data_IF_509991187026
#
_entry.id   IF_509991187026
#
_cell.length_a   1.000
_cell.length_b   1.000
_cell.length_c   1.000
_cell.angle_alpha   90.00
_cell.angle_beta   90.00
_cell.angle_gamma   90.00
#
_symmetry.space_group_name_H-M   'P 1'
#
loop_
_entity.id
_entity.type
_entity.pdbx_description
1 polymer ?
#
# COMPACT_ATOMS: atom_id res chain seq x y z
N UNK A 1 21.30 -16.70 -15.35
CA UNK A 1 22.08 -15.23 -15.21
C UNK A 1 21.83 -14.66 -13.62
N UNK A 2 22.63 -13.52 -13.66
CA UNK A 2 22.74 -12.92 -11.88
C UNK A 2 21.88 -11.83 -12.16
N UNK A 3 20.37 -11.94 -11.21
CA UNK A 3 19.60 -10.84 -11.13
C UNK A 3 19.95 -10.01 -9.98
N UNK A 4 20.33 -8.55 -9.97
CA UNK A 4 19.95 -7.70 -8.82
C UNK A 4 19.03 -7.33 -8.41
N UNK A 5 18.36 -6.92 -7.45
CA UNK A 5 16.65 -6.84 -7.45
C UNK A 5 16.87 -5.68 -6.24
N UNK A 6 16.83 -4.48 -6.52
CA UNK A 6 16.80 -3.29 -5.86
C UNK A 6 15.61 -3.16 -5.08
N UNK A 7 15.65 -2.99 -3.72
CA UNK A 7 14.00 -2.59 -2.99
C UNK A 7 14.70 -0.95 -2.43
N UNK A 8 13.84 -0.10 -3.28
CA UNK A 8 14.32 1.13 -2.82
C UNK A 8 13.00 1.76 -2.10
N UNK A 9 12.14 1.22 -1.31
CA UNK A 9 11.46 2.04 -0.03
C UNK A 9 12.35 1.83 1.07
N UNK A 10 12.30 3.60 1.30
CA UNK A 10 12.72 4.04 2.91
C UNK A 10 11.97 4.39 3.73
N UNK A 11 10.26 4.33 3.24
CA UNK A 11 9.59 4.46 4.52
C UNK A 11 9.76 4.07 5.88
N UNK A 12 9.40 4.78 6.86
CA UNK A 12 9.49 3.85 8.26
C UNK A 12 8.57 4.79 8.70
N UNK A 13 7.56 5.43 8.73
CA UNK A 13 6.09 5.42 9.03
C UNK A 13 5.54 4.65 8.49
N UNK A 14 3.89 4.52 8.74
CA UNK A 14 3.54 4.26 10.59
C UNK A 14 4.38 3.41 10.76
N UNK A 15 4.98 2.67 9.79
CA UNK A 15 5.98 1.38 10.54
C UNK A 15 7.13 0.61 9.38
N UNK A 16 7.90 0.10 9.27
CA UNK A 16 8.83 -0.57 8.71
C UNK A 16 8.15 -1.84 7.70
N UNK A 17 8.40 -1.93 6.50
CA UNK A 17 7.75 -2.88 5.74
C UNK A 17 8.73 -3.44 5.25
N UNK A 18 9.23 -4.89 5.54
CA UNK A 18 9.69 -5.80 5.10
C UNK A 18 9.74 -5.62 3.49
N UNK A 19 10.46 -5.77 2.26
CA UNK A 19 10.41 -5.91 0.82
C UNK A 19 9.71 -7.15 0.09
N UNK A 20 8.83 -7.43 0.57
CA UNK A 20 8.00 -8.41 0.18
C UNK A 20 8.08 -8.61 -1.42
N UNK A 21 7.66 -7.88 -1.96
CA UNK A 21 7.49 -7.73 -3.00
C UNK A 21 8.73 -8.24 -4.23
N UNK A 22 10.10 -7.68 -3.90
CA UNK A 22 11.24 -8.64 -4.61
C UNK A 22 11.75 -9.83 -3.97
N UNK A 23 11.11 -10.31 -2.44
CA UNK A 23 11.47 -11.38 -2.42
C UNK A 23 10.58 -12.45 -3.01
N UNK A 24 9.34 -12.05 -3.24
CA UNK A 24 8.85 -13.56 -4.31
C UNK A 24 9.49 -12.98 -5.69
N UNK A 25 10.10 -12.27 -6.56
CA UNK A 25 10.68 -11.96 -7.18
C UNK A 25 11.70 -12.89 -7.34
N UNK A 26 12.10 -12.53 -6.19
CA UNK A 26 13.98 -13.76 -5.97
C UNK A 26 13.40 -14.93 -5.93
N UNK A 27 12.45 -15.63 -5.50
CA UNK A 27 12.09 -16.82 -5.18
C UNK A 27 11.72 -17.37 -7.04
N UNK A 28 10.98 -16.51 -7.46
CA UNK A 28 10.69 -16.82 -8.90
C UNK A 28 11.73 -17.06 -9.55
N UNK A 29 12.61 -16.34 -9.93
CA UNK A 29 14.25 -16.31 -10.61
C UNK A 29 14.88 -17.23 -10.42
N UNK A 30 14.82 -17.82 -9.02
CA UNK A 30 16.42 -18.83 -8.03
C UNK A 30 14.96 -20.22 -8.97
N UNK A 31 13.89 -20.14 -8.92
CA UNK A 31 12.90 -21.83 -9.03
C UNK A 31 13.02 -22.15 -10.58
N UNK A 32 13.00 -20.77 -11.63
CA UNK A 32 13.11 -20.90 -12.65
C UNK A 32 15.06 -20.96 -12.80
N UNK A 33 15.38 -20.75 -12.38
CA UNK A 33 17.29 -21.30 -12.55
C UNK A 33 18.14 -19.92 -12.76
N UNK A 34 17.95 -19.47 -12.17
CA UNK A 34 18.56 -18.13 -11.98
C UNK A 34 19.26 -17.57 -10.70
N UNK A 35 20.24 -16.82 -10.90
CA UNK A 35 20.78 -16.79 -9.41
C UNK A 35 20.22 -15.23 -9.54
N UNK A 36 19.50 -14.95 -8.12
CA UNK A 36 19.14 -13.65 -7.59
C UNK A 36 19.46 -13.21 -6.50
N UNK A 37 19.70 -11.52 -6.21
CA UNK A 37 19.90 -10.96 -4.89
C UNK A 37 18.78 -10.01 -4.81
N UNK A 38 18.72 -9.87 -3.43
CA UNK A 38 18.25 -8.68 -2.77
C UNK A 38 19.50 -7.77 -2.79
N UNK A 39 19.01 -6.08 -2.75
CA UNK A 39 19.92 -4.96 -2.03
C UNK A 39 18.54 -4.19 -1.91
N UNK A 40 18.70 -4.24 -0.07
CA UNK A 40 17.63 -3.66 0.73
C UNK A 40 17.66 -2.45 0.92
N UNK A 41 17.78 -1.36 0.55
CA UNK A 41 18.23 0.25 0.84
C UNK A 41 17.12 0.86 2.08
N UNK A 42 16.92 0.14 2.53
CA UNK A 42 15.57 0.65 3.80
C UNK A 42 16.07 1.07 5.09
N UNK A 43 17.23 0.58 5.38
CA UNK A 43 18.15 1.49 6.26
C UNK A 43 19.06 2.09 6.09
N UNK A 44 19.58 2.27 4.67
CA UNK A 44 21.13 3.01 3.90
C UNK A 44 20.51 4.52 5.02
N UNK A 45 21.76 5.04 5.14
CA UNK A 45 21.66 6.15 5.22
C UNK A 45 21.21 7.47 4.01
N UNK A 46 20.62 8.42 3.63
CA UNK A 46 20.66 9.10 2.44
C UNK A 46 21.88 9.40 1.66
N UNK A 47 23.10 9.78 1.79
CA UNK A 47 24.46 10.28 1.56
C UNK A 47 25.18 8.84 0.74
N UNK A 48 24.75 7.78 1.13
CA UNK A 48 25.23 6.65 1.35
C UNK A 48 24.52 5.73 0.06
N UNK A 49 23.23 6.06 -0.26
CA UNK A 49 22.45 5.31 -1.87
C UNK A 49 23.61 4.78 -2.79
N UNK A 50 23.82 5.78 -3.40
CA UNK A 50 24.49 5.39 -4.81
C UNK A 50 25.55 4.71 -4.81
N UNK A 51 26.48 4.81 -3.16
CA UNK A 51 27.60 4.46 -3.14
C UNK A 51 27.28 2.47 -2.73
N UNK A 52 26.07 2.35 -1.56
CA UNK A 52 25.73 1.60 -2.03
C UNK A 52 25.03 0.56 -2.83
N UNK A 53 24.80 1.00 -3.65
CA UNK A 53 23.99 0.54 -5.41
C UNK A 53 25.67 0.32 -6.18
N UNK A 54 26.57 0.96 -6.14
CA UNK A 54 27.65 0.58 -6.49
C UNK A 54 28.69 -0.27 -6.15
N UNK A 55 28.06 -0.27 -4.93
CA UNK A 55 29.02 -1.15 -4.49
C UNK A 55 28.93 -2.85 -4.45
N UNK A 56 26.90 -2.97 -4.65
CA UNK A 56 26.31 -4.36 -4.68
C UNK A 56 26.72 -4.83 -6.36
N UNK A 57 27.11 -3.86 -7.05
CA UNK A 57 26.85 -4.27 -8.80
C UNK A 57 27.88 -4.61 -8.73
N UNK A 58 29.43 -3.94 -8.27
CA UNK A 58 30.46 -4.14 -8.53
C UNK A 58 30.68 -5.41 -7.85
N UNK A 59 30.50 -6.27 -6.61
CA UNK A 59 30.47 -7.23 -5.74
C UNK A 59 29.45 -8.49 -6.53
N UNK A 60 28.45 -7.99 -7.07
CA UNK A 60 27.80 -9.36 -7.81
C UNK A 60 28.18 -9.68 -8.78
N UNK A 61 28.41 -8.43 -9.69
CA UNK A 61 28.33 -8.39 -11.63
C UNK A 61 26.93 -9.20 -11.67
N UNK A 62 26.18 -8.12 -11.58
CA UNK A 62 24.45 -8.35 -12.63
C UNK A 62 24.49 -8.53 -13.84
N UNK A 63 23.56 -9.46 -14.43
CA UNK A 63 23.34 -9.49 -15.88
C UNK A 63 22.31 -8.77 -16.19
N UNK A 64 21.23 -8.39 -15.22
CA UNK A 64 20.26 -7.94 -14.67
C UNK A 64 19.98 -7.15 -13.67
N UNK A 65 19.42 -6.25 -13.70
CA UNK A 65 18.79 -5.03 -12.59
C UNK A 65 17.58 -4.56 -12.69
N UNK A 66 16.56 -5.16 -11.67
CA UNK A 66 15.03 -4.92 -11.31
C UNK A 66 15.05 -3.82 -10.11
N UNK A 67 15.19 -2.54 -10.12
CA UNK A 67 14.37 -2.07 -9.44
C UNK A 67 12.88 -1.59 -8.72
N UNK A 68 12.26 -2.30 -7.78
CA UNK A 68 11.51 -1.67 -7.08
C UNK A 68 10.55 -0.42 -6.33
N UNK A 69 10.11 0.34 -7.32
CA UNK A 69 9.10 1.85 -6.96
C UNK A 69 7.88 1.21 -6.18
N UNK A 70 7.84 1.22 -4.85
CA UNK A 70 6.59 0.61 -3.72
C UNK A 70 5.68 1.86 -3.74
N UNK A 71 6.46 3.07 -3.86
CA UNK A 71 5.55 4.17 -2.88
C UNK A 71 6.20 5.51 -4.02
N UNK A 72 5.21 6.18 -4.33
CA UNK A 72 5.58 7.50 -4.99
C UNK A 72 6.05 8.55 -3.78
N UNK A 73 5.09 8.67 -2.80
CA UNK A 73 4.90 9.48 -1.67
C UNK A 73 4.60 9.15 -0.75
N UNK A 74 4.49 9.55 0.62
CA UNK A 74 3.92 9.15 2.31
C UNK A 74 2.49 9.20 2.23
N UNK A 75 1.41 9.91 1.41
CA UNK A 75 0.46 9.49 0.89
C UNK A 75 -0.82 10.43 2.25
N UNK A 76 0.50 11.63 2.35
CA UNK A 76 0.27 12.65 3.59
C UNK A 76 -0.21 13.92 3.09
N UNK A 77 -1.18 14.19 2.82
CA UNK A 77 -1.75 15.80 2.86
C UNK A 77 -0.49 16.56 3.24
N UNK A 78 -0.63 16.55 4.04
CA UNK A 78 0.19 18.41 4.95
C UNK A 78 1.47 17.92 5.93
N UNK A 79 1.94 17.12 4.85
CA UNK A 79 3.37 16.02 5.79
C UNK A 79 3.91 15.43 4.30
N UNK A 80 3.60 16.19 2.86
CA UNK A 80 3.75 15.11 1.68
C UNK A 80 5.58 15.34 2.01
N UNK A 81 5.62 13.69 1.53
CA UNK A 81 7.20 13.74 1.06
C UNK A 81 6.81 12.98 -0.25
N UNK A 82 7.85 13.18 -1.65
CA UNK A 82 8.15 12.45 -2.85
C UNK A 82 9.20 11.71 -2.24
N UNK A 83 8.90 10.04 -3.12
CA UNK A 83 10.09 8.84 -3.04
C UNK A 83 10.57 9.18 -3.94
N UNK A 84 10.93 9.40 -5.09
CA UNK A 84 11.38 9.49 -7.01
C UNK A 84 12.52 9.56 -6.65
N UNK A 85 13.05 10.77 -5.46
CA UNK A 85 14.45 11.32 -5.64
C UNK A 85 15.41 9.98 -5.09
N UNK A 86 14.65 9.60 -4.42
CA UNK A 86 16.26 8.10 -3.95
C UNK A 86 16.26 7.08 -5.04
N UNK A 87 15.11 7.02 -5.96
CA UNK A 87 15.01 6.10 -7.14
C UNK A 87 15.58 6.86 -7.97
N UNK A 88 15.47 8.13 -8.27
CA UNK A 88 16.61 8.59 -9.42
C UNK A 88 18.24 8.63 -9.21
N UNK A 89 18.64 9.01 -7.65
CA UNK A 89 19.99 8.19 -7.24
C UNK A 89 20.40 6.79 -7.46
N UNK A 90 19.22 5.85 -7.63
CA UNK A 90 19.90 4.66 -7.33
C UNK A 90 19.67 4.31 -8.80
N UNK A 91 18.71 4.97 -9.85
CA UNK A 91 18.96 4.51 -11.50
C UNK A 91 20.50 5.32 -11.84
N UNK A 92 21.00 6.15 -11.36
CA UNK A 92 21.88 6.78 -11.67
C UNK A 92 23.27 5.80 -11.26
N UNK A 93 23.03 5.83 -10.07
CA UNK A 93 24.51 4.43 -9.86
C UNK A 93 24.41 3.64 -10.78
N UNK A 94 23.11 2.43 -10.73
CA UNK A 94 23.24 1.45 -11.83
C UNK A 94 23.53 1.73 -13.15
N UNK A 95 23.31 2.75 -13.74
CA UNK A 95 23.74 3.39 -15.35
C UNK A 95 25.26 3.81 -14.85
N UNK A 96 25.96 4.07 -14.02
CA UNK A 96 27.43 4.50 -14.18
C UNK A 96 28.28 2.94 -13.96
N UNK A 97 27.89 1.81 -12.92
CA UNK A 97 28.33 0.78 -12.82
C UNK A 97 28.11 -0.25 -12.69
N UNK A 98 27.15 -0.47 -14.39
CA UNK A 98 27.16 -1.35 -14.87
C UNK A 98 26.07 -1.46 -16.15
N UNK A 99 27.19 -2.09 -17.36
CA UNK A 99 25.81 -2.08 -18.74
C UNK A 99 24.48 -2.94 -18.83
N UNK A 100 24.51 -3.48 -17.63
CA UNK A 100 23.41 -4.55 -17.14
C UNK A 100 22.02 -3.74 -17.45
N UNK A 101 20.84 -4.57 -17.88
CA UNK A 101 19.85 -3.68 -18.36
C UNK A 101 19.18 -3.52 -16.98
N UNK A 102 18.54 -2.46 -16.88
CA UNK A 102 17.79 -1.71 -15.82
C UNK A 102 15.97 -1.59 -16.02
N UNK A 103 15.43 -2.63 -14.91
CA UNK A 103 14.00 -2.77 -14.77
C UNK A 103 13.06 -2.07 -13.94
N UNK A 104 12.53 -1.15 -14.21
CA UNK A 104 11.84 -0.41 -13.00
C UNK A 104 10.20 -1.34 -13.02
N UNK A 105 9.78 -1.49 -11.92
CA UNK A 105 8.66 -2.43 -11.51
C UNK A 105 8.32 -1.47 -9.98
N UNK A 106 7.02 -2.73 -9.03
CA UNK A 106 6.46 -1.81 -8.12
C UNK A 106 4.61 -1.82 -8.05
N UNK A 107 4.34 -1.64 -7.19
CA UNK A 107 3.20 -1.32 -6.87
C UNK A 107 2.57 0.57 -7.66
N UNK A 108 3.93 1.21 -7.22
CA UNK A 108 3.62 2.38 -7.39
C UNK A 108 3.92 2.80 -8.77
N UNK A 109 5.14 1.89 -9.10
CA UNK A 109 5.24 2.24 -11.12
C UNK A 109 4.46 1.57 -11.59
N UNK A 110 3.64 0.96 -11.33
CA UNK A 110 1.98 0.29 -11.85
C UNK A 110 1.51 1.07 -12.25
N UNK A 111 0.88 2.23 -11.27
CA UNK A 111 0.07 3.38 -11.04
C UNK A 111 0.00 4.25 -12.45
N UNK A 112 1.61 4.87 -12.34
CA UNK A 112 2.16 5.78 -13.18
C UNK A 112 3.19 5.37 -14.04
N UNK A 113 3.18 4.17 -14.42
CA UNK A 113 4.43 3.79 -15.61
C UNK A 113 4.88 4.53 -16.48
N UNK A 114 4.36 5.18 -17.42
CA UNK A 114 5.34 6.10 -18.18
C UNK A 114 5.48 7.27 -17.82
N UNK A 115 4.80 7.81 -16.64
CA UNK A 115 4.87 9.09 -16.34
C UNK A 115 6.61 8.93 -15.82
N UNK A 116 6.28 7.90 -14.56
CA UNK A 116 7.97 7.37 -14.27
C UNK A 116 8.93 7.35 -14.96
N UNK A 117 8.54 6.64 -15.97
CA UNK A 117 9.76 6.34 -16.77
C UNK A 117 9.80 6.89 -17.53
N UNK A 118 9.48 8.44 -17.75
CA UNK A 118 9.65 10.32 -18.62
C UNK A 118 9.98 10.51 -17.36
N UNK A 119 9.71 10.61 -16.41
CA UNK A 119 11.16 11.48 -15.18
C UNK A 119 12.26 10.82 -15.04
N UNK A 120 12.40 9.46 -14.85
CA UNK A 120 13.21 8.67 -14.25
C UNK A 120 14.30 8.40 -15.45
N UNK A 121 13.85 8.86 -16.83
CA UNK A 121 14.79 8.25 -18.01
C UNK A 121 14.79 6.80 -18.26
N UNK A 122 13.77 6.21 -17.48
CA UNK A 122 13.83 4.79 -17.86
C UNK A 122 13.29 4.42 -19.12
N UNK A 123 14.03 2.75 -19.56
CA UNK A 123 14.10 2.42 -20.67
C UNK A 123 12.88 1.11 -20.88
N UNK A 124 13.26 0.80 -19.18
CA UNK A 124 12.53 -0.65 -19.42
C UNK A 124 11.71 -0.51 -17.98
N UNK A 125 10.23 -1.39 -18.24
CA UNK A 125 9.75 -1.51 -17.07
C UNK A 125 8.32 -2.52 -17.21
N UNK A 126 8.08 -2.87 -15.80
CA UNK A 126 7.36 -4.27 -15.71
C UNK A 126 5.94 -3.86 -15.06
N UNK A 127 4.63 -3.74 -15.66
CA UNK A 127 3.60 -3.37 -14.52
C UNK A 127 3.21 -4.58 -13.77
N UNK A 128 2.43 -4.45 -13.08
CA UNK A 128 1.33 -5.62 -12.38
C UNK A 128 2.08 -6.54 -11.24
N UNK A 129 2.19 -8.00 -11.97
CA UNK A 129 2.84 -9.23 -11.06
C UNK A 129 4.12 -9.47 -11.88
N UNK A 130 4.88 -8.91 -11.07
CA UNK A 130 6.63 -9.24 -11.70
C UNK A 130 7.11 -10.28 -11.46
N UNK A 131 6.64 -11.73 -11.21
CA UNK A 131 7.39 -12.80 -10.87
C UNK A 131 7.18 -13.60 -12.26
N UNK A 132 6.27 -13.65 -13.44
CA UNK A 132 6.62 -14.09 -14.62
C UNK A 132 7.13 -13.00 -15.90
N UNK A 133 6.83 -12.24 -15.19
CA UNK A 133 7.88 -11.27 -16.56
C UNK A 133 9.26 -10.63 -15.88
N UNK A 134 9.61 -10.98 -14.79
CA UNK A 134 11.20 -10.79 -14.78
C UNK A 134 11.93 -12.39 -15.06
N UNK A 135 11.11 -13.00 -14.77
CA UNK A 135 12.04 -14.79 -15.36
C UNK A 135 11.62 -14.43 -16.80
N UNK A 136 10.16 -14.39 -17.99
CA UNK A 136 10.71 -13.98 -18.89
C UNK A 136 11.68 -13.13 -19.30
N UNK A 137 11.85 -11.78 -18.73
CA UNK A 137 13.15 -11.31 -19.09
C UNK A 137 14.30 -11.72 -18.71
N UNK A 138 14.96 -12.37 -17.68
CA UNK A 138 16.08 -13.36 -17.51
C UNK A 138 16.24 -14.12 -18.92
N UNK A 139 14.93 -15.06 -18.86
CA UNK A 139 15.75 -16.35 -19.82
C UNK A 139 15.94 -15.51 -21.47
N UNK A 140 15.19 -14.61 -21.97
CA UNK A 140 15.36 -13.79 -23.13
C UNK A 140 16.75 -13.33 -23.20
N UNK A 141 17.12 -12.88 -21.79
CA UNK A 141 18.27 -12.37 -21.73
C UNK A 141 19.56 -13.55 -22.11
N UNK A 142 19.12 -14.40 -21.07
CA UNK A 142 20.05 -15.72 -20.90
C UNK A 142 20.43 -16.52 -22.39
N UNK A 143 19.01 -16.46 -23.33
CA UNK A 143 19.24 -16.73 -24.38
C UNK A 143 19.31 -16.20 -25.67
N UNK A 144 20.25 -15.00 -25.70
CA UNK A 144 20.34 -14.05 -26.15
C UNK A 144 19.29 -13.54 -26.94
N UNK A 145 18.06 -13.89 -26.64
CA UNK A 145 16.95 -13.37 -27.88
C UNK A 145 16.32 -11.88 -26.99
N UNK A 146 16.04 -11.21 -27.94
CA UNK A 146 15.14 -9.77 -27.64
C UNK A 146 13.97 -9.72 -26.67
N UNK A 147 13.98 -8.89 -25.42
CA UNK A 147 13.49 -8.70 -24.96
C UNK A 147 12.08 -7.96 -25.30
N UNK A 148 11.24 -8.31 -25.78
CA UNK A 148 10.23 -8.19 -26.73
C UNK A 148 8.73 -8.52 -25.78
N UNK A 149 8.54 -10.30 -25.49
CA UNK A 149 7.08 -11.07 -25.03
C UNK A 149 6.92 -11.30 -23.92
N UNK A 150 7.99 -10.18 -22.53
CA UNK A 150 7.39 -10.70 -21.18
C UNK A 150 6.11 -9.60 -20.68
N UNK A 151 5.37 -10.28 -20.47
CA UNK A 151 4.05 -9.77 -19.97
C UNK A 151 4.36 -8.52 -18.83
N UNK A 152 3.17 -7.61 -19.61
CA UNK A 152 3.40 -6.16 -18.48
C UNK A 152 4.53 -5.49 -18.93
N UNK A 153 5.41 -5.85 -19.80
CA UNK A 153 6.43 -5.46 -20.06
C UNK A 153 6.30 -3.75 -20.96
N UNK A 154 7.12 -2.82 -20.00
CA UNK A 154 6.95 -1.41 -20.89
C UNK A 154 8.21 -1.23 -21.38
N UNK A 155 8.62 -0.53 -23.35
CA UNK A 155 9.81 -0.40 -23.07
C UNK A 155 9.90 0.73 -24.30
N UNK A 156 10.91 2.02 -23.88
CA UNK A 156 11.35 2.92 -24.76
C UNK A 156 11.51 2.93 -25.88
N UNK A 157 11.09 3.48 -26.99
CA UNK A 157 11.27 3.14 -28.06
C UNK A 157 11.04 5.04 -28.66
N UNK A 158 13.16 5.29 -28.43
CA UNK A 158 12.46 6.62 -29.05
C UNK A 158 11.72 8.02 -28.38
N UNK A 159 11.17 8.84 -28.62
CA UNK A 159 10.27 9.30 -27.26
C UNK A 159 8.78 8.59 -26.95
N UNK A 160 8.53 6.99 -27.41
CA UNK A 160 7.09 6.16 -27.30
C UNK A 160 7.71 4.97 -26.12
N UNK A 161 6.64 4.96 -25.37
CA UNK A 161 6.78 3.41 -24.73
C UNK A 161 5.58 3.02 -25.23
N UNK A 162 5.89 1.93 -25.85
CA UNK A 162 5.19 0.68 -25.73
C UNK A 162 5.05 0.07 -24.41
N UNK A 163 3.74 -0.82 -24.11
CA UNK A 163 3.09 -1.52 -22.98
C UNK A 163 2.52 -2.93 -23.82
N UNK A 164 2.46 -4.10 -23.14
CA UNK A 164 2.31 -4.92 -23.42
C UNK A 164 1.37 -5.43 -22.24
N UNK A 165 0.47 -6.39 -22.59
CA UNK A 165 -0.94 -6.62 -21.37
C UNK A 165 -0.08 -7.13 -19.86
N UNK A 166 -0.42 -6.94 -18.92
CA UNK A 166 0.27 -7.07 -17.74
C UNK A 166 0.16 -8.82 -17.57
N UNK A 167 0.35 -9.57 -16.80
CA UNK A 167 0.47 -10.53 -16.77
C UNK A 167 -0.41 -10.48 -15.18
N UNK A 168 -1.71 -11.50 -14.69
CA UNK A 168 -1.81 -11.39 -13.79
C UNK A 168 -1.56 -13.31 -13.59
N UNK A 169 -0.94 -13.67 -12.52
CA UNK A 169 -1.23 -15.03 -11.82
C UNK A 169 -2.32 -15.56 -11.99
N UNK A 170 -3.04 -16.36 -12.71
CA UNK A 170 -4.10 -16.70 -12.73
C UNK A 170 -4.55 -17.78 -11.48
N UNK A 171 -3.67 -18.49 -11.26
CA UNK A 171 -3.35 -19.67 -10.12
C UNK A 171 -2.52 -18.95 -9.18
N UNK A 172 -3.10 -18.56 -7.88
CA UNK A 172 -2.22 -17.96 -6.99
C UNK A 172 -1.74 -18.99 -5.99
N UNK A 173 -2.40 -20.32 -5.88
CA UNK A 173 -1.25 -21.52 -5.83
C UNK A 173 -0.19 -21.59 -6.14
N UNK A 174 0.50 -21.24 -7.90
CA UNK A 174 1.51 -20.87 -8.31
C UNK A 174 2.25 -19.55 -7.43
N UNK A 175 1.65 -18.90 -6.64
CA UNK A 175 2.65 -18.06 -6.02
C UNK A 175 3.39 -18.35 -4.65
N UNK A 176 4.92 -18.48 -5.10
CA UNK A 176 5.60 -19.55 -3.93
C UNK A 176 6.02 -18.71 -3.01
N UNK A 177 5.85 -18.74 -1.99
CA UNK A 177 6.45 -18.56 -1.29
C UNK A 177 8.20 -17.64 -0.97
N UNK A 178 8.07 -16.66 -0.49
CA UNK A 178 9.98 -16.31 -0.31
C UNK A 178 10.78 -16.89 0.21
N UNK A 179 10.81 -18.11 -0.12
CA UNK A 179 12.15 -18.84 0.26
C UNK A 179 13.32 -18.55 0.69
N UNK A 180 14.07 -18.06 -0.13
CA UNK A 180 14.98 -17.72 -0.17
C UNK A 180 15.75 -16.27 0.56
N UNK A 181 14.71 -15.62 0.72
CA UNK A 181 14.53 -13.80 1.34
C UNK A 181 15.03 -14.10 2.90
N UNK A 182 16.63 -13.63 3.79
CA UNK A 182 16.55 -13.64 5.01
C UNK A 182 16.25 -12.31 5.17
N UNK A 183 15.32 -11.93 5.48
CA UNK A 183 15.06 -10.17 6.23
C UNK A 183 16.65 -9.87 7.12
N UNK A 184 16.89 -8.50 6.72
CA UNK A 184 17.75 -7.69 8.35
C UNK A 184 16.91 -7.97 9.18
N UNK A 185 17.95 -8.62 10.40
CA UNK A 185 17.51 -8.47 11.89
C UNK A 185 16.70 -7.08 12.11
N UNK A 186 17.19 -5.88 12.04
CA UNK A 186 16.81 -4.72 11.75
C UNK A 186 15.05 -4.04 12.07
N UNK A 187 14.66 -4.94 11.19
CA UNK A 187 13.37 -5.55 10.72
C UNK A 187 12.56 -5.65 11.96
N UNK A 188 13.21 -6.45 13.10
CA UNK A 188 12.59 -7.00 13.93
C UNK A 188 13.21 -6.69 15.23
N UNK A 189 14.05 -5.21 14.97
CA UNK A 189 14.18 -5.16 16.34
C UNK A 189 13.78 -3.99 17.06
N UNK A 190 13.41 -4.12 18.43
CA UNK A 190 12.38 -3.42 18.76
C UNK A 190 13.19 -1.86 19.22
N UNK A 191 14.66 -2.00 19.34
CA UNK A 191 14.93 -0.76 19.11
C UNK A 191 15.21 0.37 18.25
N UNK A 192 14.78 -0.37 16.50
CA UNK A 192 14.65 -0.06 15.51
C UNK A 192 13.35 0.52 14.65
N UNK A 193 12.56 -0.49 15.10
CA UNK A 193 11.29 -0.30 14.06
C UNK A 193 9.77 -0.22 15.54
N UNK A 194 10.45 -0.25 16.84
CA UNK A 194 9.54 -0.17 17.60
C UNK A 194 9.20 -1.57 18.73
N UNK A 195 8.12 -1.39 19.61
CA UNK A 195 7.73 -2.40 20.59
C UNK A 195 7.56 -3.59 19.46
N UNK A 196 6.44 -3.25 18.51
CA UNK A 196 5.98 -4.49 17.54
C UNK A 196 6.29 -4.77 16.27
N UNK A 197 7.53 -5.19 16.09
CA UNK A 197 7.78 -5.83 14.66
C UNK A 197 7.22 -7.06 14.33
N UNK A 198 6.85 -6.23 12.85
CA UNK A 198 5.62 -6.96 12.10
C UNK A 198 6.05 -7.84 11.01
N UNK A 199 5.75 -9.07 10.12
CA UNK A 199 6.21 -9.54 9.15
C UNK A 199 5.10 -9.39 7.99
N UNK A 200 5.06 -8.87 6.89
CA UNK A 200 4.02 -8.82 5.88
C UNK A 200 3.86 -9.72 5.18
N UNK A 201 2.77 -10.33 4.62
CA UNK A 201 2.02 -11.91 4.47
C UNK A 201 1.22 -11.84 4.06
N UNK A 202 0.73 -12.11 2.77
CA UNK A 202 -0.07 -11.95 1.34
C UNK A 202 -1.38 -13.47 1.40
N UNK A 203 -2.29 -13.62 2.05
CA UNK A 203 -3.30 -14.49 1.56
C UNK A 203 -3.84 -14.88 -0.07
N UNK A 204 -4.06 -13.17 -0.50
CA UNK A 204 -4.78 -13.12 -1.70
C UNK A 204 -4.01 -11.88 -2.37
N UNK A 205 -4.45 -11.59 -3.82
CA UNK A 205 -4.49 -10.89 -4.55
C UNK A 205 -5.65 -10.50 -5.05
N UNK A 206 -5.87 -8.92 -5.19
CA UNK A 206 -6.66 -8.08 -6.34
C UNK A 206 -8.06 -7.72 -4.67
N UNK A 207 -9.02 -7.03 -5.21
CA UNK A 207 -10.02 -6.29 -4.36
C UNK A 207 -11.17 -6.58 -5.29
N UNK A 208 -12.20 -6.53 -5.04
CA UNK A 208 -13.67 -7.06 -5.66
C UNK A 208 -14.13 -5.00 -5.70
N UNK A 209 -14.12 -4.47 -4.29
CA UNK A 209 -14.56 -3.27 -4.07
C UNK A 209 -14.50 -2.28 -4.97
N UNK A 210 -14.94 -1.16 -4.94
CA UNK A 210 -15.21 -0.01 -6.07
C UNK A 210 -14.92 1.42 -5.18
N UNK A 211 -13.98 1.56 -4.25
CA UNK A 211 -14.53 2.33 -3.23
C UNK A 211 -13.74 3.64 -4.16
N UNK A 212 -14.19 4.93 -4.07
CA UNK A 212 -14.62 5.87 -5.20
C UNK A 212 -12.76 6.45 -5.38
N UNK A 213 -12.03 6.57 -4.28
CA UNK A 213 -10.42 6.80 -4.27
C UNK A 213 -9.23 5.64 -4.32
N UNK A 214 -9.58 4.27 -4.22
CA UNK A 214 -8.61 3.39 -4.38
C UNK A 214 -8.12 2.78 -5.01
N UNK A 215 -6.58 2.79 -5.40
CA UNK A 215 -6.37 2.48 -6.55
C UNK A 215 -5.67 0.66 -6.89
N UNK A 216 -6.17 0.12 -5.99
CA UNK A 216 -5.68 -1.37 -5.52
C UNK A 216 -6.19 -2.16 -6.87
N UNK A 217 -7.40 -2.26 -7.60
CA UNK A 217 -8.40 -2.38 -7.89
C UNK A 217 -7.35 -2.89 -9.81
N UNK A 218 -6.44 -1.41 -9.52
CA UNK A 218 -5.82 -1.05 -11.02
C UNK A 218 -4.42 -1.44 -10.96
N UNK A 219 -3.84 -1.90 -9.81
CA UNK A 219 -2.87 -2.61 -9.48
C UNK A 219 -2.70 -4.23 -9.60
N UNK A 220 -3.69 -4.79 -8.70
CA UNK A 220 -4.01 -6.30 -8.29
C UNK A 220 -4.89 -6.61 -8.79
N UNK A 221 -5.86 -6.02 -9.51
CA UNK A 221 -7.09 -6.51 -10.27
C UNK A 221 -8.75 -6.52 -9.51
N UNK A 222 -9.58 -6.58 -10.17
CA UNK A 222 -11.04 -6.45 -9.36
C UNK A 222 -11.83 -7.69 -9.28
N UNK A 223 -10.77 -8.55 -8.72
CA UNK A 223 -11.15 -9.90 -8.01
C UNK A 223 -10.48 -10.62 -7.50
N UNK A 224 -10.63 -11.21 -6.52
CA UNK A 224 -9.91 -11.87 -5.51
C UNK A 224 -9.43 -13.23 -5.97
N UNK A 225 -7.39 -13.30 -6.20
CA UNK A 225 -7.17 -14.57 -6.41
C UNK A 225 -6.19 -14.92 -4.96
N UNK A 226 -6.87 -16.35 -4.86
CA UNK A 226 -6.66 -16.48 -3.40
C UNK A 226 -5.20 -17.65 -3.24
N UNK A 227 -4.73 -17.75 -2.30
CA UNK A 227 -3.60 -18.29 -2.19
C UNK A 227 -4.15 -19.88 -1.24
N UNK A 228 -3.50 -20.94 -1.31
CA UNK A 228 -3.58 -22.24 -0.65
C UNK A 228 -3.60 -21.63 0.73
N UNK A 229 -4.50 -22.50 1.79
CA UNK A 229 -4.30 -21.65 3.14
C UNK A 229 -3.14 -22.58 3.92
N UNK A 230 -2.84 -23.71 3.16
CA UNK A 230 -1.75 -24.68 3.67
C UNK A 230 -0.20 -24.04 3.49
N UNK A 231 -0.22 -23.14 1.88
CA UNK A 231 1.03 -22.57 1.75
C UNK A 231 1.03 -21.48 2.56
N UNK A 232 0.13 -20.39 2.79
CA UNK A 232 0.05 -19.23 3.68
C UNK A 232 0.55 -19.79 4.90
N UNK A 233 0.14 -20.91 5.71
CA UNK A 233 0.35 -21.28 6.72
C UNK A 233 2.15 -21.71 7.12
N UNK A 234 2.52 -22.50 5.78
CA UNK A 234 4.16 -23.19 5.74
C UNK A 234 4.95 -21.82 5.33
N UNK A 235 4.24 -20.55 4.47
CA UNK A 235 4.98 -19.43 4.56
C UNK A 235 5.51 -18.86 6.29
N UNK A 236 4.41 -18.78 6.74
CA UNK A 236 4.50 -18.53 8.23
C UNK A 236 5.11 -19.00 9.12
N UNK A 237 5.11 -20.34 8.90
CA UNK A 237 5.80 -21.81 9.71
C UNK A 237 7.77 -21.35 9.27
N UNK A 238 7.88 -21.05 7.92
CA UNK A 238 9.04 -20.48 7.47
C UNK A 238 9.76 -19.51 7.93
N UNK A 239 9.22 -18.25 7.88
CA UNK A 239 9.55 -16.90 8.68
C UNK A 239 9.83 -17.11 9.63
N UNK A 240 8.64 -17.70 10.98
CA UNK A 240 9.30 -17.78 12.08
C UNK A 240 10.22 -18.66 12.26
N UNK A 241 10.78 -19.66 11.93
CA UNK A 241 11.86 -20.88 12.31
C UNK A 241 13.25 -20.08 11.56
N UNK A 242 13.29 -19.15 10.40
CA UNK A 242 14.17 -18.50 9.72
C UNK A 242 14.61 -17.34 10.61
N UNK A 243 13.69 -16.65 10.82
CA UNK A 243 14.07 -15.14 11.26
C UNK A 243 13.25 -14.94 12.93
N UNK A 244 12.94 -15.83 13.80
CA UNK A 244 12.06 -15.98 14.67
C UNK A 244 10.85 -15.09 14.88
N UNK A 245 10.23 -14.75 13.53
CA UNK A 245 9.40 -13.95 13.48
C UNK A 245 8.09 -14.19 14.79
N UNK A 246 7.37 -13.77 15.75
CA UNK A 246 6.02 -14.20 15.73
C UNK A 246 4.73 -13.13 15.82
N UNK A 247 4.80 -12.48 14.85
CA UNK A 247 3.92 -11.28 14.68
C UNK A 247 3.84 -11.29 12.98
N UNK A 248 2.54 -11.48 12.24
CA UNK A 248 2.41 -10.90 11.32
C UNK A 248 1.72 -10.21 11.32
N UNK A 249 1.56 -9.33 9.79
CA UNK A 249 0.92 -8.46 8.97
C UNK A 249 0.53 -9.28 7.97
N UNK A 250 -1.19 -9.51 7.90
CA UNK A 250 -1.85 -10.09 6.74
C UNK A 250 -1.80 -8.39 5.78
N UNK A 251 -1.24 -8.50 4.36
CA UNK A 251 -1.31 -7.28 3.95
C UNK A 251 -2.24 -7.46 2.86
N UNK A 252 -2.96 -8.05 2.88
CA UNK A 252 -4.53 -7.63 2.21
C UNK A 252 -5.19 -6.71 2.29
N UNK A 253 -5.76 -6.65 1.13
CA UNK A 253 -6.57 -5.13 1.05
C UNK A 253 -7.81 -5.20 1.86
N UNK A 254 -8.15 -6.31 1.92
CA UNK A 254 -9.18 -6.81 2.91
C UNK A 254 -9.05 -8.18 3.41
N UNK A 255 -8.68 -8.89 4.54
CA UNK A 255 -8.25 -10.23 4.85
C UNK A 255 -9.98 -10.95 4.95
N UNK A 256 -10.84 -10.27 5.48
CA UNK A 256 -11.96 -11.42 5.86
C UNK A 256 -12.95 -11.95 4.52
N UNK A 257 -12.71 -11.19 3.22
CA UNK A 257 -13.56 -11.22 2.39
C UNK A 257 -12.67 -12.03 1.22
N UNK A 258 -13.04 -13.11 0.30
CA UNK A 258 -13.99 -13.85 0.15
C UNK A 258 -13.97 -14.70 1.92
N UNK A 259 -15.64 -14.56 2.55
CA UNK A 259 -15.45 -15.47 4.08
C UNK A 259 -15.42 -16.48 3.67
N UNK A 260 -15.56 -17.34 3.40
CA UNK A 260 -15.30 -18.87 3.26
C UNK A 260 -13.38 -19.16 2.81
N UNK A 261 -12.58 -18.07 2.29
CA UNK A 261 -11.00 -18.45 2.28
C UNK A 261 -10.63 -17.62 3.38
N UNK A 262 -11.24 -16.85 4.25
CA UNK A 262 -10.23 -15.96 5.85
C UNK A 262 -10.83 -17.41 6.71
N UNK A 263 -12.04 -18.07 6.78
CA UNK A 263 -12.03 -18.77 7.73
C UNK A 263 -11.31 -20.08 7.08
N UNK A 264 -11.19 -20.83 6.32
CA UNK A 264 -10.34 -21.74 5.68
C UNK A 264 -8.72 -21.28 6.03
N UNK A 265 -8.00 -20.15 6.07
CA UNK A 265 -6.88 -20.04 6.15
C UNK A 265 -6.80 -19.92 7.94
N UNK A 266 -7.90 -19.58 8.60
CA UNK A 266 -7.57 -19.44 9.96
C UNK A 266 -7.95 -20.56 10.92
N UNK A 267 -8.52 -21.90 9.93
CA UNK A 267 -8.72 -23.07 10.53
C UNK A 267 -7.22 -23.74 10.15
N UNK A 268 -6.62 -23.89 9.27
CA UNK A 268 -5.03 -24.16 8.71
C UNK A 268 -4.40 -23.41 9.98
N UNK A 269 -4.43 -21.98 10.35
CA UNK A 269 -3.30 -21.51 11.19
C UNK A 269 -3.52 -22.28 12.89
N UNK A 270 -4.98 -22.54 13.10
CA UNK A 270 -5.39 -22.92 14.53
C UNK A 270 -5.14 -24.34 14.48
N UNK A 271 -5.18 -25.09 13.41
CA UNK A 271 -4.29 -26.44 13.19
C UNK A 271 -3.14 -26.89 13.22
N UNK A 272 -2.18 -25.89 12.79
CA UNK A 272 -0.59 -25.72 12.69
C UNK A 272 -0.04 -25.36 14.22
N UNK A 273 -0.96 -24.69 15.12
CA UNK A 273 -0.66 -24.13 16.06
C UNK A 273 1.01 -23.85 15.87
N UNK A 274 0.93 -22.77 15.20
CA UNK A 274 2.82 -22.01 15.40
C UNK A 274 3.53 -21.15 16.55
N UNK A 275 1.86 -20.96 16.94
CA UNK A 275 2.42 -19.86 18.65
C UNK A 275 2.50 -18.44 17.89
N UNK A 276 1.81 -17.70 17.10
CA UNK A 276 2.24 -16.53 16.27
C UNK A 276 0.48 -15.55 16.70
N UNK A 277 1.31 -14.64 16.42
CA UNK A 277 0.21 -13.52 16.47
C UNK A 277 -0.01 -12.88 15.22
N UNK A 278 -1.29 -12.13 14.60
CA UNK A 278 -1.40 -11.38 13.44
C UNK A 278 -2.33 -10.20 13.70
N UNK A 279 -2.00 -9.74 12.31
CA UNK A 279 -3.32 -8.59 12.40
C UNK A 279 -3.56 -8.15 10.83
N UNK A 280 -4.32 -7.38 10.98
CA UNK A 280 -5.12 -7.52 9.00
C UNK A 280 -5.76 -6.29 9.31
N UNK A 281 -6.05 -6.07 8.19
CA UNK A 281 -7.20 -5.19 7.24
C UNK A 281 -8.65 -5.24 6.50
N UNK A 282 -9.69 -5.00 7.78
CA UNK A 282 -10.81 -5.74 7.60
C UNK A 282 -11.99 -4.98 7.24
N UNK A 283 -12.87 -5.61 6.89
CA UNK A 283 -14.28 -4.77 5.71
C UNK A 283 -15.70 -5.63 7.46
N UNK A 284 -16.33 -4.83 7.43
CA UNK A 284 -17.34 -4.81 8.71
C UNK A 284 -18.40 -5.61 8.03
N UNK A 285 -18.74 -5.48 6.25
CA UNK A 285 -19.23 -6.70 6.26
C UNK A 285 -18.97 -8.44 6.37
N UNK A 286 -19.99 -9.22 6.57
CA UNK A 286 -20.04 -10.04 6.98
C UNK A 286 -19.01 -10.49 8.06
N UNK A 287 -18.90 -9.70 8.77
CA UNK A 287 -18.08 -10.09 10.30
C UNK A 287 -19.18 -10.19 11.36
N UNK A 288 -18.96 -11.58 11.94
CA UNK A 288 -20.00 -12.32 13.17
C UNK A 288 -19.09 -12.51 14.05
N UNK A 289 -20.30 -13.01 15.41
CA UNK A 289 -19.15 -13.63 16.19
C UNK A 289 -18.73 -14.72 16.12
N UNK A 290 -19.25 -15.76 15.30
CA UNK A 290 -18.36 -16.79 14.83
C UNK A 290 -17.40 -16.55 14.48
N UNK A 291 -17.16 -15.19 13.28
CA UNK A 291 -15.76 -15.59 12.44
C UNK A 291 -15.05 -14.75 13.28
N UNK A 292 -15.16 -13.29 14.40
CA UNK A 292 -14.69 -13.25 15.21
C UNK A 292 -13.92 -14.09 16.26
N UNK A 293 -14.88 -15.12 16.44
CA UNK A 293 -14.25 -16.17 17.64
C UNK A 293 -13.09 -17.16 17.33
N UNK A 294 -13.10 -17.27 15.78
CA UNK A 294 -12.27 -17.83 14.59
C UNK A 294 -10.70 -17.43 14.83
N UNK A 295 -11.16 -16.09 14.28
CA UNK A 295 -10.37 -15.08 14.28
C UNK A 295 -9.16 -15.46 15.50
N UNK A 296 -10.09 -14.85 16.84
CA UNK A 296 -9.69 -14.98 17.94
C UNK A 296 -8.37 -15.74 18.35
N UNK A 297 -8.93 -17.32 17.87
CA UNK A 297 -8.55 -18.56 18.58
C UNK A 297 -7.18 -18.90 17.58
N UNK A 298 -7.42 -18.10 15.89
CA UNK A 298 -6.44 -18.51 15.15
C UNK A 298 -4.92 -17.33 15.26
N UNK A 299 -5.00 -16.27 16.52
CA UNK A 299 -3.94 -15.73 17.08
C UNK A 299 -4.15 -14.27 16.71
N UNK A 300 -5.35 -13.82 16.23
CA UNK A 300 -5.51 -12.24 15.74
C UNK A 300 -5.88 -11.53 17.04
N UNK A 301 -4.09 -10.72 16.84
CA UNK A 301 -4.41 -9.29 17.93
C UNK A 301 -5.45 -8.10 17.66
N UNK A 302 -4.99 -7.70 16.27
CA UNK A 302 -5.64 -6.44 15.73
C UNK A 302 -6.09 -6.10 14.70
N UNK A 303 -7.44 -5.80 14.69
CA UNK A 303 -8.20 -5.69 13.40
C UNK A 303 -8.15 -4.25 12.70
N UNK A 304 -8.21 -3.82 11.63
CA UNK A 304 -8.32 -2.39 11.50
C UNK A 304 -9.46 -2.50 10.19
N UNK A 305 -10.06 -1.77 10.70
CA UNK A 305 -11.32 -1.49 9.66
C UNK A 305 -11.10 0.11 9.03
N UNK A 306 -10.91 -0.28 7.97
CA UNK A 306 -10.77 0.89 6.73
C UNK A 306 -12.22 1.26 6.87
N UNK A 307 -12.63 2.09 7.90
CA UNK A 307 -14.31 2.63 7.70
C UNK A 307 -14.34 4.16 6.71
N UNK A 308 -13.03 4.64 6.70
CA UNK A 308 -12.79 6.24 6.01
C UNK A 308 -14.19 6.80 6.64
N UNK A 309 -15.21 6.63 6.65
CA UNK A 309 -16.43 7.29 7.69
C UNK A 309 -17.27 6.52 8.26
N UNK A 310 -18.16 7.52 9.48
CA UNK A 310 -18.93 6.98 10.24
C UNK A 310 -20.55 7.71 9.89
N UNK A 311 -20.93 7.93 8.45
CA UNK A 311 -22.36 7.84 8.43
C UNK A 311 -22.92 7.96 6.82
N UNK A 312 -23.89 7.08 6.76
CA UNK A 312 -24.52 6.61 5.59
C UNK A 312 -24.18 7.17 4.60
N UNK A 313 -24.44 8.82 4.38
CA UNK A 313 -24.01 9.02 3.43
C UNK A 313 -22.75 9.43 2.84
N UNK A 314 -22.09 9.61 3.43
CA UNK A 314 -20.06 9.52 3.55
C UNK A 314 -19.64 8.58 3.13
N UNK A 315 -20.27 7.02 3.50
CA UNK A 315 -20.01 5.87 2.70
C UNK A 315 -20.46 5.54 1.61
N UNK A 316 -21.43 6.17 1.53
CA UNK A 316 -22.48 5.99 0.14
C UNK A 316 -21.45 7.00 -1.34
N UNK A 317 -21.29 7.82 -0.82
CA UNK A 317 -19.72 9.15 -1.57
C UNK A 317 -18.60 8.49 -1.53
N UNK A 318 -18.28 7.78 -0.70
CA UNK A 318 -17.26 6.90 -0.85
C UNK A 318 -16.95 5.51 -1.30
N UNK A 319 -18.05 5.56 -2.20
CA UNK A 319 -18.49 4.21 -2.31
C UNK A 319 -18.26 2.83 -1.55
N UNK A 320 -18.72 2.62 -0.56
CA UNK A 320 -18.21 1.45 0.35
C UNK A 320 -19.53 0.93 0.53
N UNK A 321 -19.61 -0.07 0.48
CA UNK A 321 -20.62 -1.42 0.15
C UNK A 321 -20.79 -1.87 1.61
N UNK A 322 -21.25 -1.14 2.65
CA UNK A 322 -21.67 -1.41 3.62
C UNK A 322 -22.18 0.06 4.41
N UNK A 323 -22.74 -0.19 5.64
CA UNK A 323 -23.91 0.89 6.45
C UNK A 323 -22.60 1.12 7.94
N UNK A 324 -23.37 2.06 8.63
CA UNK A 324 -22.73 2.24 9.84
C UNK A 324 -23.26 1.08 10.95
N UNK A 325 -24.44 0.37 10.43
CA UNK A 325 -24.77 -0.99 11.04
C UNK A 325 -24.14 -1.83 11.15
N UNK A 326 -23.55 -1.99 9.85
CA UNK A 326 -22.43 -3.00 10.07
C UNK A 326 -21.26 -2.98 10.63
N UNK A 327 -20.71 -1.72 10.74
CA UNK A 327 -19.63 -0.87 11.33
C UNK A 327 -19.73 -1.53 13.14
N UNK A 328 -20.77 -1.12 13.52
CA UNK A 328 -21.16 -1.26 15.09
C UNK A 328 -21.38 -2.74 15.12
N UNK A 329 -22.18 -3.74 14.41
CA UNK A 329 -22.05 -4.77 14.70
C UNK A 329 -20.89 -5.99 14.43
N UNK A 330 -19.91 -5.03 13.73
CA UNK A 330 -18.81 -6.05 13.25
C UNK A 330 -17.86 -5.51 14.42
N UNK A 331 -17.81 -4.11 15.21
CA UNK A 331 -16.96 -3.52 16.31
C UNK A 331 -17.39 -4.33 17.48
N UNK A 332 -18.80 -4.93 17.74
CA UNK A 332 -19.27 -5.04 19.27
C UNK A 332 -18.98 -7.00 18.80
N UNK A 333 -18.80 -7.37 17.56
CA UNK A 333 -18.50 -8.67 17.69
C UNK A 333 -16.55 -9.26 18.03
N UNK A 334 -16.06 -7.77 17.44
CA UNK A 334 -14.90 -8.19 17.18
C UNK A 334 -14.33 -7.60 19.10
N UNK A 335 -15.01 -6.82 19.81
CA UNK A 335 -14.90 -6.68 21.13
C UNK A 335 -14.68 -7.94 21.83
N UNK A 336 -16.38 -8.65 21.90
CA UNK A 336 -16.76 -9.79 22.56
C UNK A 336 -15.29 -10.45 22.57
N UNK A 337 -14.98 -11.22 21.23
CA UNK A 337 -14.03 -11.75 21.54
C UNK A 337 -12.88 -11.61 21.77
N UNK A 338 -12.53 -10.55 22.34
CA UNK A 338 -11.14 -10.11 22.65
C UNK A 338 -10.72 -9.56 21.86
N UNK A 339 -10.55 -8.78 20.72
CA UNK A 339 -9.72 -8.36 19.79
C UNK A 339 -9.82 -7.06 19.74
N UNK A 340 -8.16 -6.37 19.73
CA UNK A 340 -8.17 -5.18 19.27
C UNK A 340 -8.74 -4.46 18.39
N UNK A 341 -9.28 -2.95 18.18
CA UNK A 341 -10.38 -2.63 17.10
C UNK A 341 -8.96 -1.25 16.84
N UNK A 342 -9.02 -0.80 15.42
CA UNK A 342 -8.70 0.03 14.71
C UNK A 342 -9.82 0.43 14.05
N UNK A 343 -10.03 1.31 13.95
CA UNK A 343 -11.07 2.69 13.49
C UNK A 343 -9.95 3.04 12.26
N UNK A 344 -10.08 3.48 11.06
CA UNK A 344 -9.23 4.21 10.32
C UNK A 344 -10.57 5.13 9.40
N UNK A 345 -9.99 6.62 9.81
CA UNK A 345 -10.81 7.59 9.28
C UNK A 345 -10.64 8.68 8.05
N UNK A 346 -10.95 8.70 7.00
CA UNK A 346 -10.28 9.81 5.84
C UNK A 346 -11.01 10.66 5.34
N UNK A 347 -11.11 11.73 6.32
CA UNK A 347 -11.95 12.95 6.26
C UNK A 347 -11.28 13.64 4.71
N UNK A 348 -12.60 14.23 4.25
CA UNK A 348 -12.35 15.41 2.65
C UNK A 348 -12.99 15.10 1.85
N UNK A 349 -13.74 13.97 2.18
CA UNK A 349 -14.47 13.33 0.77
C UNK A 349 -15.12 13.74 -0.29
N UNK A 350 -15.53 13.62 -1.41
CA UNK A 350 -16.68 14.14 -1.81
C UNK A 350 -17.90 14.64 -1.41
N UNK A 351 -18.47 15.86 -0.94
CA UNK A 351 -19.73 15.89 0.12
C UNK A 351 -19.43 16.39 1.51
N UNK A 352 -18.44 16.00 1.88
CA UNK A 352 -17.89 16.20 3.89
C UNK A 352 -18.30 17.97 4.03
N UNK A 353 -18.77 17.61 5.31
CA UNK A 353 -19.23 19.65 5.92
C UNK A 353 -18.88 18.92 7.29
N UNK A 354 -18.51 20.06 7.95
CA UNK A 354 -18.24 19.60 9.57
C UNK A 354 -19.50 18.99 10.29
N UNK A 355 -20.61 18.61 9.55
CA UNK A 355 -22.10 17.81 10.25
C UNK A 355 -21.73 16.48 9.86
N UNK A 356 -21.18 15.87 8.90
CA UNK A 356 -21.31 14.85 8.50
C UNK A 356 -19.61 13.97 9.74
N UNK A 357 -18.83 15.29 9.18
CA UNK A 357 -17.49 14.44 10.35
C UNK A 357 -18.10 14.56 11.80
N UNK A 358 -19.24 15.46 12.53
CA UNK A 358 -19.50 15.29 13.92
C UNK A 358 -20.46 14.17 13.98
N UNK A 359 -21.17 13.53 12.72
CA UNK A 359 -22.00 12.84 13.04
C UNK A 359 -20.83 10.99 12.63
N UNK A 360 -19.79 11.11 12.09
CA UNK A 360 -18.95 9.99 12.01
C UNK A 360 -18.10 10.30 13.65
N UNK A 361 -18.04 11.15 13.87
CA UNK A 361 -17.58 11.08 15.94
C UNK A 361 -18.66 10.43 16.36
N UNK A 362 -19.83 11.15 16.83
CA UNK A 362 -20.44 10.00 17.36
C UNK A 362 -20.73 8.37 17.21
N UNK A 363 -20.47 8.15 16.02
CA UNK A 363 -20.45 6.54 15.41
C UNK A 363 -19.07 6.28 16.28
N UNK A 364 -18.13 6.78 16.33
CA UNK A 364 -16.70 6.42 16.88
C UNK A 364 -17.00 6.59 18.82
N UNK A 365 -17.60 7.28 18.92
CA UNK A 365 -17.98 7.32 20.33
C UNK A 365 -18.59 5.86 20.63
N UNK A 366 -19.79 5.53 20.05
CA UNK A 366 -20.69 4.21 20.14
C UNK A 366 -19.84 3.15 19.89
N UNK A 367 -19.18 3.11 18.55
CA UNK A 367 -18.03 1.92 18.65
C UNK A 367 -16.92 2.13 19.98
N UNK A 368 -16.54 3.03 19.87
CA UNK A 368 -15.28 2.98 21.11
C UNK A 368 -14.44 1.93 21.03
N UNK A 369 -13.80 2.63 19.65
CA UNK A 369 -12.71 1.65 19.05
C UNK A 369 -11.61 1.75 20.28
N UNK A 370 -10.20 0.68 20.28
CA UNK A 370 -8.95 0.62 20.90
C UNK A 370 -8.01 2.08 20.50
N UNK A 371 -8.27 2.17 19.06
CA UNK A 371 -7.40 3.36 18.11
C UNK A 371 -8.12 3.53 17.15
N UNK A 372 -8.24 5.39 16.79
CA UNK A 372 -8.66 5.70 15.96
C UNK A 372 -7.88 6.43 15.47
N UNK A 373 -7.64 6.55 14.24
CA UNK A 373 -6.61 7.21 12.99
C UNK A 373 -7.59 7.85 12.02
N UNK A 374 -6.94 9.40 12.10
CA UNK A 374 -7.76 9.93 11.47
C UNK A 374 -6.65 10.57 10.39
N UNK A 375 -6.90 10.49 9.11
CA UNK A 375 -6.76 11.14 7.85
C UNK A 375 -7.40 12.62 7.03
N UNK A 376 -6.71 13.38 6.87
CA UNK A 376 -7.23 14.52 6.11
C UNK A 376 -6.95 14.73 4.67
N UNK A 377 -7.65 14.77 3.73
CA UNK A 377 -7.22 15.17 2.42
C UNK A 377 -7.38 13.55 1.80
N UNK A 378 -7.51 13.33 0.49
CA UNK A 378 -7.87 11.95 0.19
C UNK A 378 -6.89 11.99 -0.99
N UNK A 379 -5.90 11.50 -1.20
CA UNK A 379 -5.02 11.48 -2.11
C UNK A 379 -5.69 10.69 -3.47
N UNK A 380 -5.15 11.41 -4.75
CA UNK A 380 -6.06 11.11 -5.93
C UNK A 380 -4.88 10.41 -6.61
N UNK A 381 -5.82 9.32 -7.21
CA UNK A 381 -5.22 8.35 -8.25
C UNK A 381 -4.84 8.03 -9.86
N UNK A 382 -4.68 8.40 -10.20
CA UNK A 382 -5.05 7.53 -12.05
C UNK A 382 -6.16 6.66 -11.76
N UNK A 383 -7.19 6.79 -12.82
CA UNK A 383 -7.88 5.52 -12.98
C UNK A 383 -8.86 5.02 -11.97
N UNK A 384 -8.90 5.86 -10.71
CA UNK A 384 -9.88 5.48 -9.90
C UNK A 384 -11.11 6.41 -10.09
N UNK A 385 -12.40 6.07 -9.73
CA UNK A 385 -13.83 6.72 -9.89
C UNK A 385 -13.08 8.16 -9.40
N UNK A 386 -12.77 8.57 -8.42
CA UNK A 386 -12.64 10.25 -7.64
C UNK A 386 -12.10 10.71 -8.98
N UNK A 387 -10.70 10.02 -9.54
CA UNK A 387 -10.08 10.97 -10.62
C UNK A 387 -10.89 10.86 -11.81
N UNK A 388 -11.83 10.12 -12.65
CA UNK A 388 -12.47 10.29 -13.23
C UNK A 388 -13.81 11.29 -12.89
N UNK A 389 -13.72 11.85 -11.96
CA UNK A 389 -15.22 12.52 -11.67
C UNK A 389 -14.36 14.10 -11.71
N UNK A 390 -13.66 14.20 -11.09
CA UNK A 390 -12.32 15.03 -10.68
C UNK A 390 -12.05 15.65 -12.98
N UNK A 391 -12.01 14.95 -13.28
CA UNK A 391 -11.12 15.22 -14.71
C UNK A 391 -12.87 15.19 -15.73
N UNK A 392 -13.87 14.89 -15.44
CA UNK A 392 -15.17 15.44 -15.94
C UNK A 392 -15.42 16.83 -15.87
N UNK A 393 -14.95 17.64 -14.91
CA UNK A 393 -15.34 18.83 -14.27
C UNK A 393 -14.94 20.21 -15.38
N UNK A 394 -15.70 21.22 -15.82
CA UNK A 394 -15.22 22.24 -16.43
C UNK A 394 -13.52 22.75 -15.77
N UNK A 395 -13.02 23.28 -16.64
CA UNK A 395 -11.85 23.93 -16.29
C UNK A 395 -10.63 23.33 -15.77
N UNK A 396 -10.53 21.88 -15.32
CA UNK A 396 -9.54 20.78 -14.90
C UNK A 396 -8.33 21.41 -15.16
N UNK A 397 -7.72 21.49 -14.49
CA UNK A 397 -5.97 21.69 -14.14
C UNK A 397 -5.30 20.66 -15.20
N UNK A 398 -4.53 21.19 -15.60
CA UNK A 398 -3.68 19.83 -16.25
C UNK A 398 -2.26 19.24 -14.68
N UNK A 399 -3.28 18.06 -14.22
CA UNK A 399 -2.34 17.41 -13.19
C UNK A 399 -1.42 16.48 -13.22
N UNK A 400 -0.04 17.29 -13.57
CA UNK A 400 1.08 16.49 -12.91
C UNK A 400 1.05 15.40 -11.47
N UNK A 401 0.67 14.35 -11.92
CA UNK A 401 0.27 13.32 -10.81
C UNK A 401 1.26 12.68 -10.20
N UNK A 402 2.65 13.13 -10.66
CA UNK A 402 3.64 12.85 -10.02
C UNK A 402 3.81 13.84 -8.74
N UNK A 403 3.83 14.90 -8.90
CA UNK A 403 3.28 15.56 -8.14
C UNK A 403 2.04 15.35 -7.26
N UNK A 404 2.11 14.84 -5.90
CA UNK A 404 0.97 14.38 -4.89
C UNK A 404 -0.27 15.57 -5.16
N UNK A 405 -1.74 14.93 -5.50
CA UNK A 405 -2.72 15.99 -5.43
C UNK A 405 -3.54 15.33 -4.78
N UNK A 406 -4.24 15.86 -3.59
CA UNK A 406 -5.28 15.46 -2.77
C UNK A 406 -6.64 16.60 -3.18
N UNK A 407 -7.93 15.44 -3.26
CA UNK A 407 -8.52 16.09 -3.01
C UNK A 407 -9.36 16.48 -1.34
N UNK A 408 -9.71 17.43 -1.41
CA UNK A 408 -10.58 17.96 -0.25
C UNK A 408 -11.67 18.68 -0.69
N UNK A 409 -12.87 18.52 -0.43
CA UNK A 409 -14.66 18.88 -0.20
C UNK A 409 -14.08 20.60 -0.60
N UNK A 410 -14.90 21.13 -1.48
CA UNK A 410 -15.00 22.62 -1.48
C UNK A 410 -15.88 23.41 -0.37
N UNK A 411 -16.38 22.81 0.56
CA UNK A 411 -17.77 22.92 1.37
C UNK A 411 -16.71 23.05 3.01
N UNK A 412 -15.33 22.19 2.98
CA UNK A 412 -14.66 22.71 3.94
C UNK A 412 -13.50 23.84 3.66
N UNK A 413 -13.87 24.49 3.75
CA UNK A 413 -13.55 25.88 4.00
C UNK A 413 -12.91 26.23 5.01
N UNK A 414 -11.78 27.45 5.72
CA UNK A 414 -11.11 27.48 6.92
C UNK A 414 -11.80 27.85 8.12
N UNK A 415 -13.02 28.18 8.17
CA UNK A 415 -13.93 27.95 8.94
C UNK A 415 -14.52 26.77 9.04
N UNK A 416 -15.16 25.93 8.09
CA UNK A 416 -15.42 24.14 8.83
C UNK A 416 -14.23 23.64 9.25
N UNK A 417 -13.35 23.66 8.67
CA UNK A 417 -12.31 23.25 8.63
C UNK A 417 -11.37 23.12 10.59
N UNK A 418 -11.93 24.68 10.98
CA UNK A 418 -12.07 25.19 12.87
C UNK A 418 -12.73 24.29 12.91
N UNK A 419 -14.13 24.00 12.76
CA UNK A 419 -15.24 23.76 13.53
C UNK A 419 -14.94 22.36 13.60
N UNK A 420 -14.51 21.27 12.65
CA UNK A 420 -13.87 20.01 12.30
C UNK A 420 -12.91 19.84 13.42
N UNK A 421 -12.36 20.63 13.56
CA UNK A 421 -10.49 20.42 14.51
C UNK A 421 -11.38 20.36 15.87
N UNK A 422 -12.12 21.49 16.62
CA UNK A 422 -12.91 21.60 17.54
C UNK A 422 -13.72 20.22 17.69
N UNK A 423 -13.93 19.53 17.20
CA UNK A 423 -14.95 18.45 17.21
C UNK A 423 -14.16 17.41 17.85
N UNK A 424 -12.96 17.28 16.56
CA UNK A 424 -12.03 16.44 16.70
C UNK A 424 -10.96 16.34 18.22
N UNK A 425 -10.98 17.68 18.95
CA UNK A 425 -10.54 17.30 19.92
C UNK A 425 -10.97 17.52 21.00
N UNK A 426 -12.43 18.04 21.17
CA UNK A 426 -13.75 17.57 22.38
C UNK A 426 -13.64 16.34 22.37
N UNK A 427 -13.24 15.32 20.77
CA UNK A 427 -13.96 13.93 21.12
C UNK A 427 -12.35 13.26 21.72
N UNK A 428 -11.38 13.91 21.86
CA UNK A 428 -10.18 13.68 21.82
C UNK A 428 -10.32 13.49 24.01
N UNK A 429 -10.37 14.66 24.28
CA UNK A 429 -10.55 15.13 25.50
C UNK A 429 -11.42 14.31 26.14
N UNK A 430 -12.77 13.86 25.82
CA UNK A 430 -13.92 13.04 26.27
C UNK A 430 -13.64 11.88 26.57
N UNK A 431 -12.79 11.10 25.35
CA UNK A 431 -12.36 9.91 25.14
C UNK A 431 -11.15 9.61 25.42
N UNK A 432 -10.73 9.40 26.67
CA UNK A 432 -9.40 9.62 26.87
C UNK A 432 -8.74 7.78 27.02
N UNK A 433 -9.54 7.17 26.62
CA UNK A 433 -9.38 5.81 26.55
C UNK A 433 -9.08 5.45 25.00
N UNK A 434 -9.39 6.18 24.10
CA UNK A 434 -9.30 5.83 23.08
C UNK A 434 -7.92 6.57 22.27
N UNK A 435 -7.27 5.92 21.98
CA UNK A 435 -6.00 6.58 20.86
C UNK A 435 -6.04 7.18 19.75
N UNK A 436 -6.26 7.96 19.61
CA UNK A 436 -6.17 8.71 18.27
C UNK A 436 -5.23 8.92 17.94
N UNK A 437 -4.77 8.61 16.39
CA UNK A 437 -3.91 9.03 15.90
C UNK A 437 -4.09 10.41 14.53
N UNK A 438 -3.11 11.06 14.29
CA UNK A 438 -3.45 12.31 12.84
C UNK A 438 -2.61 12.11 12.31
N UNK A 439 -2.43 11.71 10.82
CA UNK A 439 -1.47 12.14 9.91
C UNK A 439 -1.25 13.65 9.81
N UNK A 440 -1.58 14.61 10.26
CA UNK A 440 -2.07 15.85 10.25
C UNK A 440 -1.67 16.89 11.88
N UNK A 441 -1.15 18.06 11.47
CA UNK A 441 -1.33 18.55 12.92
C UNK A 441 -2.05 19.84 12.95
N UNK A 442 -3.44 19.56 14.02
CA UNK A 442 -4.17 20.50 14.22
C UNK A 442 -3.99 21.21 14.37
N UNK A 443 -3.13 22.11 14.76
CA UNK A 443 -2.63 23.46 14.73
C UNK A 443 -2.38 24.24 13.65
N UNK A 444 -2.18 23.78 12.46
CA UNK A 444 -1.68 23.56 11.26
C UNK A 444 -2.83 23.38 10.04
N UNK A 445 -3.52 22.80 10.37
CA UNK A 445 -4.61 22.62 9.30
C UNK A 445 -5.51 23.25 8.56
N UNK A 446 -5.74 24.78 9.27
CA UNK A 446 -6.58 25.75 8.88
C UNK A 446 -5.59 26.50 7.76
N UNK A 447 -4.42 26.89 8.65
CA UNK A 447 -3.56 27.87 7.19
C UNK A 447 -2.99 26.65 6.31
N UNK A 448 -2.60 25.49 6.20
CA UNK A 448 -2.28 24.71 5.12
C UNK A 448 -3.66 24.54 4.32
N UNK A 449 -4.63 24.10 4.41
CA UNK A 449 -5.61 23.88 3.85
C UNK A 449 -6.42 25.07 3.05
N UNK A 450 -5.52 26.52 3.77
CA UNK A 450 -6.25 27.41 2.95
C UNK A 450 -4.76 28.05 1.79
N UNK A 451 -3.88 27.60 1.69
CA UNK A 451 -2.58 27.94 1.33
C UNK A 451 -1.99 26.82 0.21
N UNK A 452 -1.99 25.29 0.60
CA UNK A 452 -1.64 24.08 -0.49
C UNK A 452 -2.16 24.10 -1.61
N UNK A 453 -0.97 24.26 -1.98
CA UNK A 453 -0.77 24.52 -3.91
C UNK A 453 -1.49 22.64 -4.39
N UNK A 454 -1.33 21.48 -3.46
CA UNK A 454 -1.30 20.20 -3.02
C UNK A 454 -3.15 20.13 -3.54
N UNK A 455 -4.03 21.05 -2.91
CA UNK A 455 -5.69 20.66 -3.18
C UNK A 455 -6.17 21.28 -4.61
N UNK A 456 -7.14 20.35 -4.49
CA UNK A 456 -7.90 19.94 -5.57
C UNK A 456 -9.38 20.62 -4.93
N UNK A 457 -9.62 21.83 -5.22
CA UNK A 457 -11.23 21.81 -4.88
C UNK A 457 -12.02 22.35 -6.32
N UNK A 458 -13.63 21.79 -6.36
CA UNK A 458 -13.94 22.42 -7.80
C UNK A 458 -14.12 23.18 -8.13
N UNK A 459 -13.48 24.52 -7.52
CA UNK A 459 -13.60 25.67 -7.96
C UNK A 459 -12.04 26.01 -8.65
N UNK A 460 -10.60 25.31 -8.63
CA UNK A 460 -9.85 25.58 -9.63
C UNK A 460 -9.93 25.73 -11.08
N UNK A 461 -10.90 26.18 -11.70
CA UNK A 461 -11.69 26.72 -12.99
C UNK A 461 -11.30 28.07 -13.46
N UNK A 462 -11.72 29.00 -12.00
CA UNK A 462 -11.90 30.67 -12.05
C UNK A 462 -10.90 30.99 -11.78
N UNK A 463 -10.02 31.58 -12.76
CA UNK A 463 -8.36 32.88 -12.60
C UNK A 463 -7.68 32.76 -12.06
N UNK A 464 -6.57 32.07 -13.08
CA UNK A 464 -5.14 32.51 -13.52
C UNK A 464 -5.47 32.70 -15.29
N UNK A 465 -6.08 34.22 -15.65
CA UNK A 465 -5.67 34.79 -16.56
C UNK A 465 -4.08 35.20 -16.21
N UNK A 466 -3.30 34.97 -17.65
CA UNK A 466 -1.62 35.27 -17.38
C UNK A 466 -1.26 36.36 -17.26
N UNK A 467 -0.34 36.85 -16.56
CA UNK A 467 0.44 37.65 -16.43
C UNK A 467 2.20 37.23 -16.15
#
# INVERSE_FOLDING_TARGET
MKVLLIATNRERRPSFAVPAGVAYLQTALIDAGHEARILDLCFDPDDRLGGRVTEAIGEYGPDLIGVSVRNIDNETYLQYRGNLGDVKIVLGACRAASAAPVVLGGSAFSLMPVEIMNVLGADLGVIGEGEPAMVAIADALAEGRPITDAPGLLRREGTRVSVSEPARVSDPGSIVAPRYFVPDSRYFSTQVVGPQPTYGIQTKRGCAFRCSYCPVPSIEGKRFRLRSPAHIVDEMRHVRDLAGVRRFFITDSIFNLPRRHAIAVCEEMVAADLGVTWMAYTNPLQYDDDLALLFKRAGCETLNFGLDAGCDEMLTSLQKDFTVADIENATACARRAGVRIIHSLLLGGPGETADTVARTLDTMDRCAPDILTIAFGIRVYPKTPLWQDIGSRPGRPDLDMLQAVFYVDEALGPAECRTILRSIEEFVETHPKIMVRMNFDPKNLEAEVSTSSLRISAQAGAGRKAR
#
